data_IF_804283907768
#
_entry.id   IF_804283907768
#
_cell.length_a   1.000
_cell.length_b   1.000
_cell.length_c   1.000
_cell.angle_alpha   90.00
_cell.angle_beta   90.00
_cell.angle_gamma   90.00
#
_symmetry.space_group_name_H-M   'P 1'
#
loop_
_entity.id
_entity.type
_entity.pdbx_description
1 polymer ?
#
# COMPACT_ATOMS: atom_id res chain seq x y z
N UNK A 1 -10.71 -20.24 7.76
CA UNK A 1 -11.44 -18.86 8.49
C UNK A 1 -11.43 -17.81 6.93
N UNK A 2 -12.61 -17.05 6.80
CA UNK A 2 -12.47 -16.57 5.81
C UNK A 2 -12.27 -15.53 6.41
N UNK A 3 -11.68 -14.30 5.57
CA UNK A 3 -11.31 -12.71 6.60
C UNK A 3 -12.54 -12.01 6.47
N UNK A 4 -12.99 -11.94 7.58
CA UNK A 4 -13.99 -11.48 7.63
C UNK A 4 -14.48 -9.91 7.55
N UNK A 5 -13.36 -9.32 7.15
CA UNK A 5 -13.15 -7.77 6.93
C UNK A 5 -12.96 -8.16 5.52
N UNK A 6 -12.58 -8.80 5.02
CA UNK A 6 -12.90 -9.20 3.01
C UNK A 6 -14.64 -9.49 2.75
N UNK A 7 -15.26 -10.46 3.51
CA UNK A 7 -16.66 -10.15 3.41
C UNK A 7 -17.34 -9.29 3.63
N UNK A 8 -17.09 -7.97 4.83
CA UNK A 8 -17.93 -6.96 5.11
C UNK A 8 -17.37 -6.10 3.70
N UNK A 9 -16.55 -6.46 2.90
CA UNK A 9 -16.13 -5.02 2.13
C UNK A 9 -17.16 -5.47 0.69
N UNK A 10 -16.98 -6.84 0.74
CA UNK A 10 -17.91 -7.51 -0.70
C UNK A 10 -19.43 -7.16 -0.22
N UNK A 11 -19.58 -7.45 0.68
CA UNK A 11 -21.18 -7.11 0.86
C UNK A 11 -21.47 -5.81 0.83
N UNK A 12 -20.88 -5.02 1.24
CA UNK A 12 -20.72 -3.15 0.72
C UNK A 12 -20.99 -3.08 -0.42
N UNK A 13 -19.72 -3.75 -1.45
CA UNK A 13 -20.22 -3.29 -2.69
C UNK A 13 -20.91 -3.73 -3.52
N UNK A 14 -21.52 -4.83 -3.43
CA UNK A 14 -23.11 -5.46 -3.57
C UNK A 14 -24.28 -4.21 -3.24
N UNK A 15 -24.15 -3.88 -2.35
CA UNK A 15 -25.21 -3.46 -1.42
C UNK A 15 -25.19 -1.83 -3.09
N UNK A 16 -23.63 -1.27 -2.58
CA UNK A 16 -23.81 0.20 -3.76
C UNK A 16 -23.91 0.09 -4.95
N UNK A 17 -23.59 -1.40 -5.63
CA UNK A 17 -23.67 -1.67 -6.81
C UNK A 17 -25.78 -1.97 -7.39
N UNK A 18 -26.16 -2.42 -5.84
CA UNK A 18 -27.52 -2.20 -6.58
C UNK A 18 -28.38 -0.72 -5.96
N UNK A 19 -27.58 -0.11 -5.32
CA UNK A 19 -28.15 1.21 -5.64
C UNK A 19 -28.23 1.98 -6.88
N UNK A 20 -27.04 1.47 -7.07
CA UNK A 20 -27.03 2.66 -8.68
C UNK A 20 -28.37 1.82 -9.45
N UNK A 21 -28.47 1.30 -9.41
CA UNK A 21 -29.71 -0.02 -10.87
C UNK A 21 -31.17 1.40 -9.56
N UNK A 22 -31.54 1.13 -8.44
CA UNK A 22 -32.04 2.34 -7.92
C UNK A 22 -32.34 3.70 -8.65
N UNK A 23 -31.46 4.14 -8.87
CA UNK A 23 -31.43 5.65 -8.89
C UNK A 23 -31.37 5.48 -10.65
N UNK A 24 -32.10 4.25 -11.70
CA UNK A 24 -31.78 4.26 -12.87
C UNK A 24 -30.23 4.35 -13.68
N UNK A 25 -29.52 4.42 -12.53
CA UNK A 25 -28.12 4.33 -13.46
C UNK A 25 -27.68 2.54 -13.40
N UNK A 26 -27.03 2.01 -14.86
CA UNK A 26 -26.74 1.07 -15.06
C UNK A 26 -25.41 0.84 -14.30
N UNK A 27 -25.48 -0.38 -13.41
CA UNK A 27 -24.46 -0.91 -12.62
C UNK A 27 -23.32 -0.99 -13.39
N UNK A 28 -21.90 -0.51 -13.50
CA UNK A 28 -20.97 -1.20 -14.08
C UNK A 28 -20.43 -2.49 -14.38
N UNK A 29 -21.18 -3.00 -15.26
CA UNK A 29 -20.56 -4.23 -16.04
C UNK A 29 -18.84 -4.27 -15.97
N UNK A 30 -18.42 -4.65 -15.42
CA UNK A 30 -16.79 -4.96 -14.93
C UNK A 30 -16.88 -5.94 -14.81
N UNK A 31 -16.52 -6.78 -15.90
CA UNK A 31 -15.66 -8.27 -16.09
C UNK A 31 -14.44 -8.09 -15.39
N UNK A 32 -13.92 -8.88 -14.75
CA UNK A 32 -12.11 -9.26 -14.18
C UNK A 32 -11.15 -8.90 -15.25
N UNK A 33 -11.44 -9.20 -16.70
CA UNK A 33 -10.67 -8.48 -17.90
C UNK A 33 -10.40 -7.16 -18.25
N UNK A 34 -11.72 -6.57 -17.78
CA UNK A 34 -11.67 -4.98 -18.10
C UNK A 34 -11.06 -4.16 -17.02
N UNK A 35 -10.65 -4.43 -15.65
CA UNK A 35 -10.65 -4.11 -14.52
C UNK A 35 -8.94 -4.27 -14.89
N UNK A 36 -8.41 -5.76 -15.05
CA UNK A 36 -7.23 -5.84 -15.75
C UNK A 36 -6.02 -4.63 -16.34
N UNK A 37 -6.94 -4.88 -17.47
CA UNK A 37 -7.13 -4.14 -18.97
C UNK A 37 -7.04 -2.18 -18.44
N UNK A 38 -7.70 -1.94 -17.56
CA UNK A 38 -8.12 -0.83 -17.36
C UNK A 38 -6.96 -0.38 -16.06
N UNK A 39 -6.65 -1.36 -15.29
CA UNK A 39 -5.39 -1.01 -14.49
C UNK A 39 -4.45 -1.04 -15.35
N UNK A 40 -3.90 -1.91 -16.07
CA UNK A 40 -2.60 -1.81 -16.90
C UNK A 40 -3.04 -0.90 -17.81
N UNK A 41 -3.90 -0.46 -19.02
CA UNK A 41 -3.55 0.98 -19.31
C UNK A 41 -3.16 2.32 -18.67
N UNK A 42 -4.12 2.02 -17.54
CA UNK A 42 -3.35 3.53 -16.37
C UNK A 42 -1.98 3.34 -15.99
N UNK A 43 -1.57 2.03 -16.07
CA UNK A 43 -0.09 2.12 -15.59
C UNK A 43 0.92 2.61 -16.76
N UNK A 44 0.43 2.22 -18.07
CA UNK A 44 1.14 2.27 -19.49
C UNK A 44 1.05 3.76 -19.89
N UNK A 45 0.03 4.60 -19.39
CA UNK A 45 -0.60 6.24 -19.95
C UNK A 45 0.52 7.31 -19.61
N UNK A 46 1.43 7.22 -18.81
CA UNK A 46 2.43 7.91 -19.05
C UNK A 46 3.25 8.82 -19.79
N UNK A 47 3.00 9.96 -19.76
CA UNK A 47 4.05 10.81 -20.91
C UNK A 47 5.65 10.94 -20.38
N UNK A 48 6.32 10.21 -21.18
CA UNK A 48 7.30 9.89 -21.54
C UNK A 48 8.60 11.10 -21.11
N UNK A 49 7.61 12.17 -21.93
CA UNK A 49 8.18 13.86 -21.95
C UNK A 49 7.96 14.36 -20.53
N UNK A 50 6.87 13.91 -20.17
CA UNK A 50 6.81 14.89 -18.46
C UNK A 50 7.22 14.29 -17.36
N UNK A 51 7.86 12.47 -17.59
CA UNK A 51 8.68 11.68 -17.11
C UNK A 51 10.15 12.58 -16.80
N UNK A 52 10.82 12.61 -18.32
CA UNK A 52 11.74 13.19 -18.27
C UNK A 52 11.87 14.49 -17.88
N UNK A 53 11.29 15.37 -17.38
CA UNK A 53 10.94 16.78 -17.19
C UNK A 53 11.06 16.39 -16.02
N UNK A 54 10.28 16.10 -15.06
CA UNK A 54 10.22 15.30 -13.47
C UNK A 54 11.54 14.93 -13.03
N UNK A 55 12.14 13.96 -13.80
CA UNK A 55 13.45 13.52 -13.45
C UNK A 55 14.46 14.59 -13.59
N UNK A 56 14.65 15.56 -14.67
CA UNK A 56 15.72 16.34 -15.11
C UNK A 56 15.12 17.71 -13.77
N UNK A 57 14.45 17.66 -13.28
CA UNK A 57 13.58 18.72 -12.32
C UNK A 57 14.09 18.33 -10.86
N UNK A 58 14.45 17.14 -10.57
CA UNK A 58 14.01 16.84 -9.57
C UNK A 58 15.64 15.86 -8.94
N UNK A 59 16.76 15.51 -9.93
CA UNK A 59 17.49 14.55 -9.83
C UNK A 59 18.86 15.64 -9.01
N UNK A 60 19.15 17.43 -9.76
CA UNK A 60 19.65 17.96 -8.96
C UNK A 60 19.16 18.48 -7.39
N UNK A 61 17.96 18.13 -7.14
CA UNK A 61 17.89 18.51 -5.95
C UNK A 61 18.05 17.73 -4.75
N UNK A 62 18.61 16.14 -5.14
CA UNK A 62 19.15 15.01 -4.27
C UNK A 62 20.09 15.23 -3.20
N UNK A 63 20.02 14.91 -2.22
CA UNK A 63 21.22 14.71 -1.39
C UNK A 63 22.52 13.55 -2.28
N UNK A 64 23.33 13.56 -1.35
CA UNK A 64 24.47 12.57 -2.09
C UNK A 64 23.93 11.03 -1.82
N UNK A 65 23.58 10.94 -0.95
CA UNK A 65 22.73 9.30 -0.06
C UNK A 65 21.32 9.17 -1.12
N UNK A 66 20.59 9.91 -1.75
CA UNK A 66 19.65 9.99 -2.87
C UNK A 66 20.28 9.59 -4.03
N UNK A 67 20.98 10.52 -4.48
CA UNK A 67 21.98 10.18 -5.41
C UNK A 67 22.03 8.73 -6.18
N UNK A 68 23.17 8.53 -5.12
CA UNK A 68 23.05 6.45 -4.90
C UNK A 68 22.52 5.93 -5.15
N UNK A 69 21.29 5.70 -4.09
CA UNK A 69 20.45 5.15 -4.37
C UNK A 69 19.93 4.73 -5.72
N UNK A 70 19.50 6.21 -6.16
CA UNK A 70 18.72 6.27 -7.58
C UNK A 70 19.49 5.82 -8.22
N UNK A 71 21.01 6.34 -8.93
CA UNK A 71 22.00 5.88 -9.63
C UNK A 71 22.00 3.92 -9.61
N UNK A 72 22.04 3.74 -8.77
CA UNK A 72 21.73 2.00 -8.38
C UNK A 72 20.49 1.75 -8.68
N UNK A 73 19.56 2.06 -8.69
CA UNK A 73 18.30 1.86 -9.02
C UNK A 73 18.07 1.55 -10.18
N UNK A 74 18.40 2.99 -10.85
CA UNK A 74 18.58 3.28 -12.26
C UNK A 74 19.44 1.97 -13.45
N UNK A 75 20.84 1.81 -12.73
CA UNK A 75 21.62 0.84 -13.90
C UNK A 75 20.83 -0.80 -13.29
N UNK A 76 20.18 -1.04 -12.08
CA UNK A 76 19.24 -2.54 -12.26
C UNK A 76 18.26 -2.20 -13.38
N UNK A 77 17.85 -1.31 -13.06
CA UNK A 77 16.71 -1.08 -14.10
C UNK A 77 16.92 -1.29 -15.72
N UNK A 78 18.20 -0.65 -16.04
CA UNK A 78 18.15 -0.61 -17.43
C UNK A 78 19.55 -2.12 -17.90
N UNK A 79 19.65 -3.02 -16.79
CA UNK A 79 20.49 -3.90 -16.44
C UNK A 79 18.93 -4.74 -16.72
N UNK A 80 18.24 -4.83 -16.45
CA UNK A 80 17.08 -5.87 -16.15
C UNK A 80 16.95 -6.38 -15.23
N UNK A 81 17.99 -5.97 -14.30
CA UNK A 81 17.89 -7.10 -12.83
C UNK A 81 16.97 -6.45 -11.73
N UNK A 82 15.81 -6.60 -11.87
CA UNK A 82 14.83 -5.93 -11.35
C UNK A 82 14.78 -6.61 -9.96
N UNK A 83 15.69 -6.94 -9.04
CA UNK A 83 15.59 -7.60 -7.89
C UNK A 83 15.98 -6.43 -6.45
N UNK A 84 15.04 -5.57 -6.72
CA UNK A 84 15.25 -4.58 -6.02
C UNK A 84 14.93 -4.52 -4.38
N UNK A 85 15.11 -5.76 -3.93
CA UNK A 85 15.79 -6.21 -2.51
C UNK A 85 16.72 -5.66 -1.75
N UNK A 86 17.91 -5.92 -3.00
CA UNK A 86 19.26 -5.92 -2.63
C UNK A 86 19.71 -4.04 -2.95
N UNK A 87 19.02 -3.31 -3.44
CA UNK A 87 19.23 -2.47 -3.95
C UNK A 87 19.07 -1.15 -2.78
N UNK A 88 17.63 -1.05 -2.74
CA UNK A 88 17.10 -0.54 -0.93
C UNK A 88 17.74 -1.69 -0.02
N UNK A 89 18.75 -0.85 0.96
CA UNK A 89 18.58 -1.42 2.25
C UNK A 89 17.24 -1.26 2.75
N UNK A 90 16.86 -2.72 3.07
CA UNK A 90 15.04 -2.65 3.70
C UNK A 90 15.72 -1.52 4.75
N UNK A 91 14.29 -0.69 4.15
CA UNK A 91 14.14 1.08 5.34
C UNK A 91 13.43 0.60 6.83
N UNK A 92 14.68 0.17 7.36
CA UNK A 92 14.15 0.22 8.73
C UNK A 92 13.45 1.07 9.35
N UNK A 93 13.60 2.33 8.45
CA UNK A 93 13.08 3.68 9.28
C UNK A 93 11.72 3.84 8.79
N UNK A 94 11.05 3.26 8.00
CA UNK A 94 9.51 3.73 7.80
C UNK A 94 8.34 2.45 9.24
N UNK A 95 9.12 1.75 9.51
CA UNK A 95 8.09 1.14 10.42
C UNK A 95 8.63 1.55 11.09
N UNK A 96 9.83 2.02 11.71
CA UNK A 96 10.07 3.42 13.08
C UNK A 96 9.38 4.26 13.27
N UNK A 97 9.00 5.02 11.92
CA UNK A 97 8.38 6.36 11.72
C UNK A 97 7.33 5.68 11.88
N UNK A 98 6.04 5.10 11.30
CA UNK A 98 5.29 4.38 11.16
C UNK A 98 4.32 3.65 12.81
N UNK A 99 5.55 3.03 13.62
CA UNK A 99 5.79 2.75 14.91
C UNK A 99 5.39 3.82 16.03
N UNK A 100 6.50 5.26 15.57
CA UNK A 100 6.68 6.62 16.17
C UNK A 100 5.45 7.14 15.98
N UNK A 101 4.59 6.93 14.77
CA UNK A 101 3.80 7.81 14.52
C UNK A 101 2.32 7.22 15.12
N UNK A 102 2.25 5.65 15.50
CA UNK A 102 1.28 4.73 15.71
C UNK A 102 1.45 5.10 17.64
N UNK A 103 2.62 5.03 18.28
CA UNK A 103 2.80 5.44 19.35
C UNK A 103 2.59 6.70 20.30
N UNK A 104 2.53 7.77 19.32
CA UNK A 104 2.64 9.19 19.83
C UNK A 104 0.94 9.42 19.73
N UNK A 105 0.31 8.68 18.86
CA UNK A 105 -1.55 8.57 18.85
C UNK A 105 -2.10 8.46 20.21
N UNK A 106 -2.74 8.97 20.41
CA UNK A 106 -3.89 9.65 21.64
C UNK A 106 -4.57 8.16 22.03
N UNK A 107 -5.06 7.26 20.76
CA UNK A 107 -5.38 6.09 20.28
C UNK A 107 -4.62 5.13 20.97
N UNK A 108 -3.18 4.74 20.94
CA UNK A 108 -2.27 3.66 21.03
C UNK A 108 -2.30 3.66 23.09
N UNK A 109 -2.93 4.49 23.46
CA UNK A 109 -3.49 3.75 25.33
C UNK A 109 -4.52 2.73 24.97
N UNK A 110 -5.54 3.09 24.24
CA UNK A 110 -6.74 1.60 24.08
C UNK A 110 -5.69 0.69 23.69
N UNK A 111 -4.88 0.66 22.35
CA UNK A 111 -4.29 -0.72 21.67
C UNK A 111 -2.87 -1.75 22.92
N UNK A 112 -2.66 -0.37 23.81
CA UNK A 112 -1.87 -0.54 24.78
C UNK A 112 -2.96 -1.93 26.07
N UNK A 113 -3.91 -1.48 26.17
CA UNK A 113 -4.89 -1.38 27.16
C UNK A 113 -5.33 -2.97 26.60
N UNK A 114 -5.96 -2.78 25.46
CA UNK A 114 -6.33 -4.38 25.13
C UNK A 114 -5.45 -5.32 24.26
N UNK A 115 -4.17 -4.76 24.07
CA UNK A 115 -3.25 -5.90 23.99
C UNK A 115 -2.74 -6.58 25.81
N UNK A 116 -2.72 -5.75 26.47
CA UNK A 116 -2.53 -6.37 28.24
C UNK A 116 -3.48 -6.98 28.41
N UNK A 117 -5.06 -6.85 28.21
CA UNK A 117 -6.17 -7.59 28.45
C UNK A 117 -5.82 -9.35 27.89
N UNK A 118 -5.57 -9.27 26.36
CA UNK A 118 -5.36 -10.03 25.91
C UNK A 118 -4.48 -11.26 26.20
N UNK A 119 -3.39 -10.40 26.29
CA UNK A 119 -1.84 -11.05 27.38
C UNK A 119 -2.32 -11.53 28.73
N UNK A 120 -3.06 -11.01 29.13
CA UNK A 120 -3.73 -11.76 30.41
C UNK A 120 -4.57 -12.74 30.13
N UNK A 121 -5.78 -12.99 29.19
CA UNK A 121 -6.97 -13.74 29.24
C UNK A 121 -6.21 -15.17 28.44
N UNK A 122 -4.68 -14.75 27.85
CA UNK A 122 -4.28 -16.01 27.09
C UNK A 122 -3.04 -16.72 28.40
N UNK A 123 -2.92 -16.19 29.05
CA UNK A 123 -1.93 -16.45 30.16
C UNK A 123 -2.79 -17.15 31.37
N UNK A 124 -4.12 -16.86 31.48
CA UNK A 124 -5.25 -17.71 32.06
C UNK A 124 -5.48 -18.91 31.72
N UNK A 125 -5.48 -18.80 29.96
CA UNK A 125 -5.64 -19.99 29.47
C UNK A 125 -4.29 -20.79 29.28
N UNK A 126 -3.79 -20.60 30.05
CA UNK A 126 -2.09 -21.68 29.56
C UNK A 126 -2.03 -22.47 31.10
N UNK A 127 -2.67 -21.56 32.35
CA UNK A 127 -2.40 -22.11 33.31
C UNK A 127 -3.62 -23.63 34.32
N UNK A 128 -4.57 -23.77 33.06
CA UNK A 128 -6.26 -24.35 33.03
C UNK A 128 -5.55 -25.62 32.36
#
# INVERSE_FOLDING_TARGET
>A
MYNEALIAIEDLCIVIANLLSNFGMNSPNRTASDLMNTEMNRELQYSTVEMAAIVARNVPLMNEEQRTIYDRIMLAVSAGQGDFRQTLPVIQTYADEINACLKSSPLWRNVEKTKNKYARSNASRSIR
#
